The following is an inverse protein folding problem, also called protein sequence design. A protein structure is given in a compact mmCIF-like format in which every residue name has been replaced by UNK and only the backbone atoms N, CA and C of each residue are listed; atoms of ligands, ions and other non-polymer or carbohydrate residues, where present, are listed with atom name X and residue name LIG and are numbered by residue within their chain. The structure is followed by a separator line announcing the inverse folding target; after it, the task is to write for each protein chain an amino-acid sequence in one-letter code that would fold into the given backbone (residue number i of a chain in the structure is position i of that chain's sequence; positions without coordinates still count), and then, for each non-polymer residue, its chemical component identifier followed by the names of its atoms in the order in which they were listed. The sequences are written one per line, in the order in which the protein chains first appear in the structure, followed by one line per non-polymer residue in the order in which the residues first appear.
data_IF_467416329947
#
_entry.id   IF_467416329947
#
_cell.length_a   1.000
_cell.length_b   1.000
_cell.length_c   1.000
_cell.angle_alpha   90.00
_cell.angle_beta   90.00
_cell.angle_gamma   90.00
#
_symmetry.space_group_name_H-M   'P 1'
#
loop_
_entity.id
_entity.type
_entity.pdbx_description
1 polymer ?
#
# COMPACT_ATOMS: atom_id res chain seq x y z
N UNK A 1 -43.44 59.30 14.53
CA UNK A 1 -42.56 59.46 13.12
C UNK A 1 -41.45 58.52 13.50
N UNK A 2 -41.89 56.89 13.06
CA UNK A 2 -41.14 56.00 12.42
C UNK A 2 -39.70 55.59 12.82
N UNK A 3 -40.03 54.35 13.45
CA UNK A 3 -38.87 53.21 13.30
C UNK A 3 -37.31 53.38 12.48
N UNK A 4 -36.58 52.93 13.00
CA UNK A 4 -35.55 52.07 12.54
C UNK A 4 -34.23 51.21 13.50
N UNK A 5 -34.43 50.30 13.85
CA UNK A 5 -33.11 49.35 13.73
C UNK A 5 -32.13 48.93 14.75
N UNK A 6 -33.07 48.68 16.09
CA UNK A 6 -31.75 47.29 16.09
C UNK A 6 -31.69 46.33 15.32
N UNK A 7 -30.07 46.61 15.58
CA UNK A 7 -29.48 45.23 15.07
C UNK A 7 -28.36 45.87 14.54
N UNK A 8 -27.37 45.45 15.71
CA UNK A 8 -26.23 45.62 15.83
C UNK A 8 -25.47 44.57 16.86
N UNK A 9 -25.92 43.36 17.46
CA UNK A 9 -25.78 42.52 18.30
C UNK A 9 -26.28 41.19 18.00
N UNK A 10 -25.57 40.30 17.17
CA UNK A 10 -26.07 39.52 16.70
C UNK A 10 -25.25 38.43 15.59
N UNK A 11 -24.16 38.62 15.42
CA UNK A 11 -22.68 38.14 14.65
C UNK A 11 -22.02 37.86 14.99
N UNK A 12 -21.54 37.50 16.20
CA UNK A 12 -20.26 36.89 17.00
C UNK A 12 -20.15 35.75 17.67
N UNK A 13 -21.19 34.66 17.17
CA UNK A 13 -21.49 33.63 18.20
C UNK A 13 -21.52 32.60 16.93
N UNK A 14 -20.81 32.11 15.79
CA UNK A 14 -21.01 30.91 14.90
C UNK A 14 -20.00 30.59 14.06
N UNK A 15 -18.48 30.62 14.52
CA UNK A 15 -17.04 30.16 14.00
C UNK A 15 -16.01 29.58 15.08
N UNK A 16 -16.49 29.02 16.15
CA UNK A 16 -16.00 28.04 16.91
C UNK A 16 -16.31 27.15 16.99
N UNK A 17 -17.31 26.30 16.39
CA UNK A 17 -17.70 24.53 16.35
C UNK A 17 -17.01 23.82 15.39
N UNK A 18 -16.04 24.69 14.34
CA UNK A 18 -15.66 23.54 13.12
C UNK A 18 -14.24 23.15 13.85
N UNK A 19 -13.32 23.39 13.86
CA UNK A 19 -12.29 23.12 14.56
C UNK A 19 -12.29 21.97 15.49
N UNK A 20 -13.19 22.15 16.49
CA UNK A 20 -13.22 20.64 17.79
C UNK A 20 -13.73 19.18 16.88
N UNK A 21 -14.57 19.79 15.85
CA UNK A 21 -14.96 18.15 15.20
C UNK A 21 -14.17 17.54 13.95
N UNK A 22 -13.10 18.46 13.64
CA UNK A 22 -12.26 18.17 12.53
C UNK A 22 -11.46 17.26 13.45
N UNK A 23 -10.80 17.34 14.73
CA UNK A 23 -9.52 16.77 15.98
C UNK A 23 -10.21 15.65 16.03
N UNK A 24 -11.42 15.35 16.45
CA UNK A 24 -11.99 13.99 17.27
C UNK A 24 -12.33 13.20 15.89
N UNK A 25 -12.55 13.71 14.81
CA UNK A 25 -12.65 12.71 13.73
C UNK A 25 -11.36 12.31 13.33
N UNK A 26 -10.08 13.12 12.96
CA UNK A 26 -8.45 13.00 12.82
C UNK A 26 -8.07 11.50 13.86
N UNK A 27 -8.67 11.56 14.90
CA UNK A 27 -8.30 10.61 16.07
C UNK A 27 -8.89 9.36 16.10
N UNK A 28 -10.29 8.92 15.72
CA UNK A 28 -10.24 7.58 15.26
C UNK A 28 -10.40 7.49 13.91
N UNK A 29 -9.74 8.28 13.22
CA UNK A 29 -9.00 7.70 11.74
C UNK A 29 -7.26 7.19 11.91
N UNK A 30 -6.87 7.94 12.69
CA UNK A 30 -5.55 7.67 12.85
C UNK A 30 -5.72 6.47 13.52
N UNK A 31 -6.03 6.03 14.49
CA UNK A 31 -6.07 4.95 15.82
C UNK A 31 -6.84 3.82 14.98
N UNK A 32 -7.65 4.04 14.07
CA UNK A 32 -8.08 3.34 12.80
C UNK A 32 -6.79 2.63 12.34
N UNK A 33 -6.09 3.38 11.29
CA UNK A 33 -4.77 2.96 10.18
C UNK A 33 -3.73 2.75 11.70
N UNK A 34 -3.70 2.78 12.77
CA UNK A 34 -2.33 2.88 13.52
C UNK A 34 -2.86 0.93 13.83
N UNK A 35 -3.84 1.30 14.14
CA UNK A 35 -4.13 -0.83 14.43
C UNK A 35 -4.36 -1.68 13.16
N UNK A 36 -5.06 -1.23 12.32
CA UNK A 36 -4.84 -1.69 10.93
C UNK A 36 -3.13 -1.89 10.49
N UNK A 37 -2.25 -1.15 10.67
CA UNK A 37 -0.89 -1.35 10.38
C UNK A 37 -0.48 -2.34 11.48
N UNK A 38 -0.66 -2.58 12.17
CA UNK A 38 -0.28 -3.49 13.68
C UNK A 38 -0.77 -4.80 12.97
N UNK A 39 -1.93 -5.23 12.47
CA UNK A 39 -1.98 -6.07 11.59
C UNK A 39 -1.28 -6.71 10.18
N UNK A 40 -1.50 -5.44 9.12
CA UNK A 40 -0.53 -5.65 8.45
C UNK A 40 0.88 -5.52 8.28
N UNK A 41 1.55 -5.44 9.25
CA UNK A 41 2.80 -5.54 9.71
C UNK A 41 3.42 -7.03 9.39
N UNK A 42 2.38 -7.53 10.07
CA UNK A 42 2.23 -9.24 10.40
C UNK A 42 2.17 -9.95 8.90
N UNK A 43 1.42 -9.38 8.67
CA UNK A 43 0.36 -10.40 7.24
C UNK A 43 1.76 -9.86 6.37
N UNK A 44 2.68 -8.70 5.75
CA UNK A 44 3.60 -8.36 5.22
C UNK A 44 4.67 -9.82 5.35
N UNK A 45 5.08 -9.32 6.42
CA UNK A 45 6.00 -10.40 7.18
C UNK A 45 6.04 -12.01 6.66
N UNK A 46 4.41 -12.27 6.77
CA UNK A 46 4.41 -13.50 6.31
C UNK A 46 4.49 -14.10 4.90
N UNK A 47 3.81 -13.05 4.21
CA UNK A 47 4.14 -12.98 2.75
C UNK A 47 5.66 -13.24 2.26
N UNK A 48 6.56 -12.40 3.27
CA UNK A 48 7.89 -12.20 2.75
C UNK A 48 8.47 -13.70 2.89
N UNK A 49 8.33 -14.24 4.29
CA UNK A 49 8.55 -15.42 4.23
C UNK A 49 8.04 -16.93 3.58
N UNK A 50 7.05 -16.59 2.78
CA UNK A 50 6.36 -17.38 2.14
C UNK A 50 7.27 -17.09 0.91
N UNK A 51 7.35 -16.06 0.07
CA UNK A 51 8.44 -15.98 -0.83
C UNK A 51 9.14 -16.65 -0.83
N UNK A 52 9.97 -16.60 -0.13
CA UNK A 52 11.10 -17.44 0.45
C UNK A 52 11.30 -18.69 0.63
N UNK A 53 9.84 -19.69 0.79
CA UNK A 53 10.32 -21.07 1.07
C UNK A 53 9.78 -20.98 2.56
N UNK A 54 9.91 -19.79 3.53
CA UNK A 54 10.16 -20.05 5.32
C UNK A 54 8.76 -20.35 5.66
N UNK A 55 8.17 -21.87 5.31
CA UNK A 55 6.85 -22.17 6.12
C UNK A 55 6.81 -21.71 7.78
N UNK A 56 7.37 -22.25 7.97
CA UNK A 56 7.41 -22.21 9.23
C UNK A 56 7.30 -20.72 10.31
N UNK A 57 7.98 -19.77 9.85
CA UNK A 57 8.63 -18.50 10.01
C UNK A 57 6.61 -17.39 9.62
N UNK A 58 6.87 -17.55 8.61
CA UNK A 58 5.11 -17.54 8.16
C UNK A 58 4.24 -17.74 8.35
N UNK A 59 3.89 -19.21 9.54
CA UNK A 59 2.78 -19.65 10.55
C UNK A 59 2.81 -18.87 11.21
N UNK A 60 3.91 -18.18 12.25
CA UNK A 60 4.14 -17.59 13.27
C UNK A 60 3.85 -16.36 13.29
N UNK A 61 3.93 -15.76 11.61
CA UNK A 61 3.47 -14.16 11.61
C UNK A 61 1.91 -14.46 10.87
N UNK A 62 1.44 -15.27 10.18
CA UNK A 62 -0.06 -15.46 10.34
C UNK A 62 -0.64 -15.50 11.87
N UNK A 63 -0.41 -16.09 12.47
CA UNK A 63 -0.57 -16.23 13.72
C UNK A 63 -0.40 -14.99 14.90
N UNK A 64 0.06 -14.45 14.62
CA UNK A 64 0.59 -12.99 14.89
C UNK A 64 -0.51 -11.67 14.58
N UNK A 65 -0.86 -12.23 13.20
CA UNK A 65 -1.77 -11.63 12.60
C UNK A 65 -2.98 -11.49 12.89
N UNK A 66 -3.54 -12.66 12.73
CA UNK A 66 -4.69 -13.11 13.52
C UNK A 66 -5.13 -12.33 14.96
N UNK A 67 -4.10 -12.26 15.93
CA UNK A 67 -4.28 -12.13 16.94
C UNK A 67 -4.38 -10.23 16.83
N UNK A 68 -3.59 -9.92 16.01
CA UNK A 68 -3.85 -8.31 15.63
C UNK A 68 -5.27 -8.01 15.11
N UNK A 69 -5.32 -8.85 14.12
CA UNK A 69 -6.92 -8.52 13.41
C UNK A 69 -7.73 -8.62 14.55
N UNK A 70 -7.97 -9.49 15.51
CA UNK A 70 -8.81 -9.91 16.43
C UNK A 70 -9.08 -8.60 17.29
N UNK A 71 -7.55 -7.70 17.56
CA UNK A 71 -8.00 -6.85 18.31
C UNK A 71 -8.25 -5.71 17.88
N UNK A 72 -8.14 -5.53 16.32
CA UNK A 72 -8.82 -4.76 15.43
C UNK A 72 -10.33 -4.89 15.53
N UNK A 73 -10.76 -6.05 15.19
CA UNK A 73 -11.94 -6.07 15.40
C UNK A 73 -12.86 -5.85 16.29
N UNK A 74 -12.40 -6.14 17.91
CA UNK A 74 -13.00 -5.83 18.59
C UNK A 74 -13.34 -4.06 19.00
N UNK A 75 -12.10 -3.34 18.41
CA UNK A 75 -12.38 -1.82 18.49
C UNK A 75 -13.34 -1.14 17.51
N UNK A 76 -13.14 -2.03 16.32
CA UNK A 76 -13.53 -0.99 15.09
C UNK A 76 -14.68 -1.75 14.36
N UNK A 77 -14.85 -2.75 14.46
CA UNK A 77 -15.79 -3.77 14.10
C UNK A 77 -17.72 -3.09 13.87
N UNK A 78 -18.01 -2.84 15.50
CA UNK A 78 -19.17 -1.86 15.68
C UNK A 78 -18.88 -0.63 15.87
N UNK A 79 -17.58 -0.07 15.72
CA UNK A 79 -17.44 1.74 15.50
C UNK A 79 -16.89 2.58 14.35
N UNK A 80 -17.59 2.61 13.53
CA UNK A 80 -16.89 2.85 12.39
C UNK A 80 -16.64 4.15 12.53
N UNK A 81 -15.65 4.32 11.90
CA UNK A 81 -14.80 5.91 12.13
C UNK A 81 -15.54 6.50 11.09
N UNK A 82 -15.47 8.28 11.08
CA UNK A 82 -17.04 8.81 10.05
C UNK A 82 -16.07 8.93 9.11
N UNK A 83 -14.62 8.74 8.43
CA UNK A 83 -13.86 9.03 7.19
C UNK A 83 -14.73 7.67 6.21
N UNK A 84 -15.21 6.50 7.09
CA UNK A 84 -16.20 5.93 6.46
C UNK A 84 -17.06 5.49 6.22
N UNK A 85 -17.95 6.47 6.46
CA UNK A 85 -19.20 6.88 6.43
C UNK A 85 -20.28 6.50 5.12
N UNK A 86 -20.48 5.99 5.53
CA UNK A 86 -21.46 5.47 3.82
C UNK A 86 -20.99 4.78 2.94
N UNK A 87 -19.27 4.08 3.61
CA UNK A 87 -18.42 3.12 2.25
C UNK A 87 -19.13 1.57 2.44
N UNK A 88 -19.60 1.09 1.84
CA UNK A 88 -20.43 -0.43 1.74
C UNK A 88 -19.27 -1.18 2.33
N UNK A 89 -18.07 -0.84 1.60
CA UNK A 89 -17.27 -1.70 1.95
C UNK A 89 -16.13 -1.93 3.64
N UNK A 90 -17.22 -1.35 4.49
CA UNK A 90 -16.58 -1.23 5.24
C UNK A 90 -16.94 -2.73 6.62
N UNK A 91 -18.32 -2.66 6.31
CA UNK A 91 -18.46 -3.91 6.84
C UNK A 91 -18.54 -4.93 6.47
N UNK A 92 -18.09 -5.45 4.93
CA UNK A 92 -17.84 -6.50 4.13
C UNK A 92 -16.37 -6.66 4.50
N UNK A 93 -15.37 -6.04 4.40
CA UNK A 93 -13.95 -6.21 4.73
C UNK A 93 -13.77 -7.08 6.00
N UNK A 94 -14.27 -7.31 7.05
CA UNK A 94 -14.41 -7.75 8.00
C UNK A 94 -14.57 -9.20 8.02
N UNK A 95 -15.91 -9.58 7.25
CA UNK A 95 -16.15 -11.17 6.72
C UNK A 95 -15.44 -11.85 5.68
N UNK A 96 -14.97 -10.35 4.89
CA UNK A 96 -13.90 -10.76 3.90
C UNK A 96 -12.75 -11.18 4.28
N UNK A 97 -12.01 -10.68 5.35
CA UNK A 97 -10.66 -11.02 6.02
C UNK A 97 -10.84 -12.34 6.56
N UNK A 98 -12.20 -12.27 7.57
CA UNK A 98 -12.09 -13.77 8.34
C UNK A 98 -12.41 -14.67 7.37
N UNK A 99 -12.97 -14.81 6.15
CA UNK A 99 -13.18 -15.91 4.91
C UNK A 99 -11.85 -16.42 4.75
N UNK A 100 -10.73 -15.33 4.37
CA UNK A 100 -9.31 -15.43 3.95
C UNK A 100 -8.36 -16.20 4.93
N UNK A 101 -8.40 -15.37 5.96
CA UNK A 101 -8.17 -16.18 7.11
C UNK A 101 -8.29 -17.99 7.67
N UNK A 102 -9.98 -18.39 7.26
CA UNK A 102 -10.41 -19.45 7.32
C UNK A 102 -9.53 -20.15 5.66
N UNK A 103 -9.42 -19.64 4.60
CA UNK A 103 -9.22 -20.27 3.60
C UNK A 103 -7.60 -20.48 3.41
N UNK A 104 -6.65 -19.51 4.42
CA UNK A 104 -5.42 -19.90 5.08
C UNK A 104 -5.05 -21.38 5.57
N UNK A 105 -6.42 -21.34 6.48
CA UNK A 105 -5.88 -22.19 7.32
C UNK A 105 -5.87 -23.75 6.44
N UNK A 106 -7.12 -24.15 5.56
CA UNK A 106 -7.72 -25.28 4.74
C UNK A 106 -5.94 -25.11 3.82
N UNK A 107 -5.43 -23.95 3.35
CA UNK A 107 -4.21 -24.21 2.25
C UNK A 107 -3.19 -24.08 3.36
N UNK A 108 -2.92 -24.22 4.26
CA UNK A 108 -1.61 -24.68 5.00
C UNK A 108 -1.89 -26.77 4.58
N UNK A 109 -2.95 -26.55 5.43
CA UNK A 109 -3.55 -28.14 5.73
C UNK A 109 -3.22 -28.91 4.29
N UNK A 110 -3.93 -27.99 2.85
CA UNK A 110 -3.43 -28.69 1.68
C UNK A 110 -1.93 -29.00 1.15
N UNK A 111 -0.63 -28.53 1.94
CA UNK A 111 0.20 -28.28 1.75
C UNK A 111 0.86 -26.69 0.57
N UNK A 112 -0.10 -26.08 -0.16
CA UNK A 112 -0.35 -25.06 -0.80
C UNK A 112 0.24 -23.79 -0.29
N UNK A 113 1.51 -23.31 -0.02
CA UNK A 113 2.19 -21.88 0.64
C UNK A 113 1.83 -20.89 -0.41
N UNK A 114 1.78 -21.17 -1.84
CA UNK A 114 1.58 -19.94 -2.80
C UNK A 114 0.11 -19.63 -2.69
N UNK A 115 -0.91 -20.25 -2.44
CA UNK A 115 -2.16 -20.11 -2.25
C UNK A 115 -2.07 -19.49 -0.87
N UNK A 116 -2.26 -19.86 0.12
CA UNK A 116 -1.42 -19.35 1.71
C UNK A 116 -1.03 -17.49 1.36
N UNK A 117 0.00 -17.29 0.07
CA UNK A 117 0.37 -16.18 -0.16
C UNK A 117 -0.43 -15.36 -0.96
N UNK A 118 -1.11 -15.74 -1.63
CA UNK A 118 -2.48 -15.38 -2.72
C UNK A 118 -3.45 -14.63 -1.45
N UNK A 119 -3.93 -15.74 -0.62
CA UNK A 119 -5.31 -15.35 0.30
C UNK A 119 -4.97 -13.53 1.42
N UNK A 120 -3.52 -14.12 1.77
CA UNK A 120 -2.47 -12.82 2.59
C UNK A 120 -2.30 -11.63 1.64
N UNK A 121 -2.66 -11.61 0.43
CA UNK A 121 -2.44 -10.56 -0.50
C UNK A 121 -3.42 -10.06 -0.89
N UNK A 122 -4.51 -11.03 -0.86
CA UNK A 122 -6.28 -11.11 -0.77
C UNK A 122 -6.50 -9.45 0.49
N UNK A 123 -6.32 -9.76 1.21
CA UNK A 123 -6.28 -9.05 2.75
C UNK A 123 -5.82 -7.76 2.33
N UNK A 124 -4.56 -7.91 1.72
CA UNK A 124 -4.03 -6.23 1.69
C UNK A 124 -4.96 -5.47 0.60
N UNK A 125 -5.52 -6.39 -0.60
CA UNK A 125 -6.56 -6.03 -1.10
C UNK A 125 -7.99 -5.41 -1.15
N UNK A 126 -8.65 -5.93 0.22
CA UNK A 126 -9.55 -5.67 0.89
C UNK A 126 -9.10 -4.19 1.56
N UNK A 127 -8.12 -4.61 2.74
CA UNK A 127 -7.87 -3.31 2.74
C UNK A 127 -7.80 -2.19 2.25
N UNK A 128 -6.76 -1.73 0.91
CA UNK A 128 -6.76 -0.93 -0.16
C UNK A 128 -7.65 -0.56 -0.86
N UNK A 129 -9.21 -1.77 -1.06
CA UNK A 129 -10.39 -0.74 -1.66
C UNK A 129 -11.02 -0.36 -0.88
N UNK A 130 -11.16 -0.34 0.37
CA UNK A 130 -11.60 0.27 1.23
C UNK A 130 -11.59 1.46 1.81
N UNK A 131 -10.15 1.71 1.44
CA UNK A 131 -9.29 3.28 1.66
C UNK A 131 -9.65 3.87 0.77
N UNK A 132 -9.20 2.99 -0.54
CA UNK A 132 -9.64 3.83 -1.79
C UNK A 132 -10.87 4.32 -2.28
N UNK A 133 -12.11 3.24 -1.82
CA UNK A 133 -13.56 4.03 -1.82
C UNK A 133 -13.72 5.37 -0.84
N UNK A 134 -13.12 5.38 0.52
CA UNK A 134 -12.97 6.09 1.09
C UNK A 134 -12.17 7.71 1.02
N UNK A 135 -11.57 7.48 -0.52
CA UNK A 135 -10.45 8.70 -0.69
C UNK A 135 -9.06 8.99 0.45
N UNK A 136 -9.16 7.78 1.33
CA UNK A 136 -8.13 7.89 2.23
C UNK A 136 -6.63 7.33 1.50
N UNK A 137 -5.62 7.70 1.58
CA UNK A 137 -4.25 7.32 1.17
C UNK A 137 -2.97 7.18 2.31
N UNK A 138 -2.72 6.64 2.17
CA UNK A 138 -1.42 5.67 3.19
C UNK A 138 -0.42 5.46 2.21
N UNK A 139 1.03 5.40 2.68
CA UNK A 139 2.07 4.30 2.04
C UNK A 139 2.03 3.52 1.73
N UNK A 140 1.37 2.54 2.50
CA UNK A 140 0.99 1.19 2.20
C UNK A 140 0.36 0.97 0.93
N UNK A 141 -0.37 2.06 0.62
CA UNK A 141 -1.18 1.31 -0.38
C UNK A 141 -0.58 1.80 -1.54
N UNK A 142 0.21 3.25 -1.40
CA UNK A 142 1.09 3.23 -2.56
C UNK A 142 2.04 2.22 -2.52
N UNK A 143 2.72 1.50 -1.82
CA UNK A 143 3.80 0.66 -2.42
C UNK A 143 3.21 -0.32 -3.15
N UNK A 144 2.22 -0.89 -2.44
CA UNK A 144 1.14 -1.84 -2.90
C UNK A 144 1.12 -1.06 -4.63
N UNK A 145 0.66 -0.28 -5.08
CA UNK A 145 0.67 0.35 -6.10
C UNK A 145 1.93 0.70 -6.99
N UNK A 146 2.84 0.44 -6.69
CA UNK A 146 4.54 0.48 -6.93
C UNK A 146 4.73 -1.47 -7.46
N UNK A 147 4.36 -1.98 -6.35
CA UNK A 147 4.81 -3.44 -6.46
C UNK A 147 4.00 -3.67 -7.75
N UNK A 148 2.69 -3.55 -8.21
CA UNK A 148 2.09 -3.49 -9.16
C UNK A 148 2.83 -3.12 -11.13
N UNK A 149 3.51 -2.00 -10.51
CA UNK A 149 4.35 -1.21 -11.68
C UNK A 149 5.61 -1.99 -11.62
N UNK A 150 5.98 -2.47 -10.89
CA UNK A 150 7.42 -3.28 -10.91
C UNK A 150 6.83 -5.04 -11.62
N UNK A 151 5.71 -5.42 -11.23
CA UNK A 151 5.24 -6.72 -11.78
C UNK A 151 5.10 -6.28 -13.49
N UNK A 152 4.74 -5.16 -13.95
CA UNK A 152 4.49 -5.01 -15.21
C UNK A 152 5.97 -4.42 -15.91
N UNK A 153 6.85 -4.26 -15.28
CA UNK A 153 7.98 -3.66 -15.55
C UNK A 153 8.89 -5.03 -15.73
N UNK A 154 9.28 -6.08 -14.53
CA UNK A 154 9.72 -7.16 -15.26
C UNK A 154 9.24 -8.80 -16.32
N UNK A 155 8.23 -7.99 -17.09
CA UNK A 155 7.42 -8.71 -18.07
C UNK A 155 8.75 -8.36 -19.42
N UNK A 156 9.43 -7.44 -19.11
CA UNK A 156 10.74 -7.27 -19.75
C UNK A 156 11.93 -7.68 -19.70
N UNK A 157 11.93 -8.40 -18.37
CA UNK A 157 13.22 -9.43 -18.27
C UNK A 157 13.30 -10.89 -18.63
N UNK A 158 13.43 -10.29 -20.28
CA UNK A 158 12.96 -11.32 -21.36
C UNK A 158 14.52 -11.45 -22.38
N UNK A 159 15.07 -12.42 -21.97
CA UNK A 159 16.38 -12.66 -23.18
C UNK A 159 16.28 -12.81 -24.98
N UNK A 160 14.75 -12.85 -24.93
CA UNK A 160 14.32 -12.78 -26.41
C UNK A 160 13.78 -11.40 -26.53
N UNK A 161 13.50 -10.22 -25.89
CA UNK A 161 13.11 -9.54 -25.74
C UNK A 161 13.73 -8.52 -27.58
N UNK A 162 13.18 -8.45 -28.23
CA UNK A 162 13.67 -8.08 -29.33
C UNK A 162 13.51 -6.28 -29.17
N UNK A 163 14.58 -5.66 -29.14
CA UNK A 163 14.84 -4.20 -29.29
C UNK A 163 15.29 -3.32 -30.26
N UNK A 164 14.77 -4.16 -31.34
CA UNK A 164 14.34 -3.80 -32.83
C UNK A 164 12.90 -3.30 -33.30
N UNK A 165 11.83 -3.37 -32.71
CA UNK A 165 11.15 -3.33 -32.60
C UNK A 165 10.73 -1.75 -31.76
N UNK A 166 10.41 -0.88 -32.62
CA UNK A 166 10.27 0.31 -31.93
C UNK A 166 9.39 0.84 -31.09
N UNK A 167 7.92 -0.16 -30.89
CA UNK A 167 6.97 -1.05 -30.13
C UNK A 167 7.35 -1.03 -28.68
N UNK A 168 8.03 -1.82 -28.90
CA UNK A 168 8.78 -2.42 -27.40
C UNK A 168 9.82 -1.48 -26.69
N UNK A 169 10.42 -0.58 -27.15
CA UNK A 169 11.37 0.13 -26.54
C UNK A 169 10.39 1.23 -26.22
N UNK A 170 9.35 1.62 -26.51
CA UNK A 170 8.68 2.70 -26.26
C UNK A 170 7.29 2.00 -24.93
N UNK A 171 7.50 1.00 -25.29
CA UNK A 171 6.09 0.29 -23.95
C UNK A 171 7.46 -0.07 -22.83
N UNK A 172 8.39 -0.20 -22.86
CA UNK A 172 8.99 -0.78 -21.56
C UNK A 172 9.46 1.09 -20.91
N UNK A 173 9.96 1.67 -21.78
CA UNK A 173 10.38 3.20 -21.57
C UNK A 173 9.11 3.97 -20.76
N UNK A 174 7.85 3.66 -21.27
CA UNK A 174 6.63 4.27 -20.63
C UNK A 174 6.22 3.02 -19.45
N UNK A 175 6.35 2.15 -19.33
CA UNK A 175 6.64 1.69 -18.47
C UNK A 175 7.46 1.75 -17.25
N UNK A 176 8.20 1.89 -17.02
CA UNK A 176 9.53 2.51 -16.46
C UNK A 176 9.18 4.12 -16.20
N UNK A 177 8.85 4.46 -16.75
CA UNK A 177 8.14 6.08 -16.27
C UNK A 177 7.31 6.02 -15.49
N UNK A 178 5.72 5.34 -15.49
CA UNK A 178 4.83 4.94 -15.08
C UNK A 178 5.13 4.36 -13.46
N UNK A 179 6.21 3.29 -13.45
CA UNK A 179 7.03 2.70 -12.18
C UNK A 179 7.77 3.92 -11.42
N UNK A 180 8.31 4.69 -11.71
CA UNK A 180 9.08 5.71 -11.48
C UNK A 180 7.92 7.40 -10.99
N UNK A 181 7.19 7.57 -11.70
CA UNK A 181 5.64 8.28 -11.21
C UNK A 181 5.01 7.94 -9.62
N UNK A 182 5.35 6.38 -9.56
CA UNK A 182 4.69 5.90 -8.58
C UNK A 182 5.66 5.95 -7.21
N UNK A 183 6.74 5.49 -7.56
CA UNK A 183 7.99 5.91 -6.66
C UNK A 183 7.89 7.02 -5.77
N UNK A 184 7.60 7.83 -6.84
CA UNK A 184 7.83 9.60 -6.19
C UNK A 184 6.68 9.54 -5.90
N UNK A 185 5.36 9.82 -5.99
CA UNK A 185 4.00 9.29 -5.22
C UNK A 185 4.34 9.35 -4.26
N UNK A 186 4.46 8.09 -3.51
CA UNK A 186 5.42 7.15 -2.47
C UNK A 186 6.11 7.96 -1.51
N UNK A 187 7.07 7.93 -2.15
CA UNK A 187 8.10 9.38 -1.36
C UNK A 187 7.32 10.58 -0.92
N UNK A 188 6.07 11.00 -1.85
CA UNK A 188 5.23 12.02 -1.15
C UNK A 188 4.39 12.33 -0.38
N UNK A 189 4.21 10.39 0.09
CA UNK A 189 3.18 10.31 0.71
C UNK A 189 3.69 9.97 2.00
N UNK A 190 4.92 9.53 2.32
CA UNK A 190 5.27 9.39 3.73
C UNK A 190 5.73 10.04 4.29
N UNK A 191 4.80 9.86 5.54
CA UNK A 191 5.05 10.92 6.36
C UNK A 191 6.38 11.19 6.89
N UNK A 192 6.98 12.49 7.99
CA UNK A 192 8.36 12.95 7.91
C UNK A 192 9.07 11.88 8.44
N UNK A 193 8.65 11.22 9.43
CA UNK A 193 9.69 9.90 10.41
C UNK A 193 10.30 9.20 9.51
N UNK A 194 9.35 8.55 8.38
CA UNK A 194 9.49 6.93 7.48
C UNK A 194 10.29 8.06 6.29
N UNK A 195 9.72 9.34 5.90
CA UNK A 195 10.72 9.83 4.77
C UNK A 195 12.15 10.31 4.92
N UNK A 196 12.14 10.73 6.28
CA UNK A 196 14.23 10.67 6.47
C UNK A 196 14.32 9.95 7.63
N UNK A 197 13.91 8.58 7.54
CA UNK A 197 14.97 7.21 8.09
C UNK A 197 15.25 6.49 6.87
N UNK A 198 17.20 6.06 7.14
CA UNK A 198 17.63 5.77 6.57
C UNK A 198 17.47 4.41 5.36
N UNK A 199 16.97 3.98 6.11
CA UNK A 199 16.34 2.62 5.31
C UNK A 199 15.51 3.55 4.17
N UNK A 200 14.07 3.79 4.44
CA UNK A 200 13.13 4.39 3.50
C UNK A 200 14.11 5.52 1.99
N UNK A 201 15.36 5.87 2.86
CA UNK A 201 15.75 6.98 1.53
C UNK A 201 16.37 5.80 0.64
N UNK A 202 16.93 4.98 1.14
CA UNK A 202 17.80 4.01 0.82
C UNK A 202 17.20 3.05 -0.31
N UNK A 203 16.20 3.13 -0.24
CA UNK A 203 15.29 2.13 -1.06
C UNK A 203 14.77 3.19 -2.42
N UNK A 204 14.34 4.12 -2.02
CA UNK A 204 13.54 5.06 -2.84
C UNK A 204 14.75 5.56 -3.85
N UNK A 205 15.63 6.26 -3.42
CA UNK A 205 16.76 6.15 -3.85
C UNK A 205 17.64 5.39 -4.77
N UNK A 206 17.63 4.47 -4.06
CA UNK A 206 18.35 3.18 -4.69
C UNK A 206 17.33 3.29 -6.26
N UNK A 207 16.13 2.60 -5.78
CA UNK A 207 15.08 2.66 -6.85
C UNK A 207 15.24 3.73 -8.12
N UNK A 208 15.19 4.40 -7.75
CA UNK A 208 15.56 5.84 -8.49
C UNK A 208 16.56 6.04 -9.60
N UNK A 209 17.77 5.50 -9.00
CA UNK A 209 18.62 6.06 -9.42
C UNK A 209 19.22 4.36 -10.50
N UNK A 210 18.27 3.29 -10.43
CA UNK A 210 18.78 2.18 -11.14
C UNK A 210 17.44 2.19 -12.28
N UNK A 211 16.06 2.81 -12.11
CA UNK A 211 15.49 3.07 -13.59
C UNK A 211 16.18 4.38 -13.96
N UNK A 212 16.92 4.88 -13.96
CA UNK A 212 17.74 5.86 -14.86
C UNK A 212 18.62 5.31 -15.50
N UNK A 213 18.76 4.07 -15.28
CA UNK A 213 19.35 3.44 -16.16
C UNK A 213 18.62 2.34 -17.14
N UNK A 214 17.08 2.38 -17.23
CA UNK A 214 16.58 2.03 -18.84
C UNK A 214 16.54 2.67 -19.40
N UNK A 215 16.75 4.44 -19.86
CA UNK A 215 16.61 4.94 -20.67
C UNK A 215 18.48 4.31 -21.65
N UNK A 216 19.42 4.18 -20.87
CA UNK A 216 20.44 3.50 -21.75
C UNK A 216 20.34 2.70 -21.93
N UNK A 217 20.06 1.48 -21.44
CA UNK A 217 19.77 0.29 -21.47
C UNK A 217 19.03 0.12 -23.17
N UNK A 218 17.80 0.80 -23.43
CA UNK A 218 17.05 1.23 -24.32
C UNK A 218 17.82 1.61 -25.50
N UNK A 219 18.49 2.38 -25.20
CA UNK A 219 19.66 3.34 -26.38
C UNK A 219 20.64 2.14 -26.65
N UNK A 220 21.24 1.31 -26.09
CA UNK A 220 22.27 0.69 -26.27
C UNK A 220 21.49 -0.67 -27.39
N UNK A 221 20.71 -0.62 -26.80
CA UNK A 221 19.93 -2.34 -26.74
C UNK A 221 20.29 -3.34 -26.46
N UNK A 222 20.80 -2.41 -24.83
CA UNK A 222 21.87 -4.03 -24.14
C UNK A 222 20.75 -4.79 -23.10
N UNK A 223 20.45 -5.75 -23.73
CA UNK A 223 19.56 -6.97 -22.63
C UNK A 223 20.15 -7.26 -21.45
N UNK A 224 21.19 -7.49 -21.78
CA UNK A 224 22.12 -7.26 -20.69
C UNK A 224 21.86 -6.76 -19.26
N UNK A 225 22.18 -5.46 -19.53
CA UNK A 225 21.74 -4.46 -18.82
C UNK A 225 20.56 -4.15 -18.59
N UNK A 226 19.71 -4.72 -19.25
CA UNK A 226 18.36 -4.30 -19.03
C UNK A 226 18.24 -5.23 -17.65
N UNK A 227 18.39 -6.35 -17.87
CA UNK A 227 18.27 -7.72 -17.09
C UNK A 227 18.62 -7.33 -15.72
N UNK A 228 20.21 -6.86 -15.87
CA UNK A 228 20.82 -6.73 -14.25
C UNK A 228 19.98 -5.52 -13.73
N UNK A 229 19.38 -4.44 -14.04
CA UNK A 229 19.04 -3.02 -13.34
C UNK A 229 17.35 -3.60 -13.06
N UNK A 230 16.90 -4.61 -13.78
CA UNK A 230 15.51 -5.31 -13.38
C UNK A 230 15.15 -6.29 -12.43
N UNK A 231 16.17 -7.02 -12.10
CA UNK A 231 16.48 -7.69 -10.97
C UNK A 231 17.32 -7.00 -9.93
N UNK A 232 17.71 -5.89 -9.85
CA UNK A 232 18.35 -4.84 -8.98
C UNK A 232 16.95 -4.14 -8.64
N UNK A 233 15.38 -3.07 -9.46
CA UNK A 233 14.51 -2.53 -8.78
C UNK A 233 13.77 -3.43 -8.55
N UNK A 234 13.05 -4.57 -8.95
CA UNK A 234 12.92 -6.02 -8.20
C UNK A 234 13.11 -6.53 -6.99
N UNK A 235 14.72 -6.44 -6.42
CA UNK A 235 14.89 -6.25 -5.30
C UNK A 235 14.70 -5.12 -4.09
N UNK A 236 14.59 -3.92 -4.96
CA UNK A 236 14.15 -2.53 -4.05
C UNK A 236 12.89 -2.87 -4.05
N UNK A 237 11.89 -3.18 -4.68
CA UNK A 237 10.84 -3.43 -5.07
C UNK A 237 9.90 -3.80 -3.89
N UNK A 238 10.59 -5.47 -3.58
CA UNK A 238 10.41 -6.86 -2.48
C UNK A 238 11.00 -5.66 -0.76
N UNK A 239 12.14 -5.40 -1.26
CA UNK A 239 12.09 -4.35 -0.19
C UNK A 239 11.19 -3.30 0.89
N UNK A 240 11.00 -2.37 -0.19
CA UNK A 240 9.82 -1.19 -0.19
C UNK A 240 8.42 -2.08 0.97
N UNK A 241 7.83 -3.37 0.03
CA UNK A 241 6.74 -3.71 -0.12
C UNK A 241 6.79 -4.41 1.75
N UNK A 242 7.74 -5.36 1.82
CA UNK A 242 8.29 -5.87 2.98
C UNK A 242 8.16 -4.93 4.44
N UNK A 243 8.90 -3.56 4.03
CA UNK A 243 9.05 -2.56 4.98
C UNK A 243 7.67 -1.99 5.20
N UNK A 244 7.38 -1.44 4.33
CA UNK A 244 6.14 -0.19 4.08
C UNK A 244 5.22 0.02 3.21
N UNK A 245 4.77 -1.87 2.76
CA UNK A 245 3.73 -2.45 1.45
C UNK A 245 2.77 -2.28 2.96
#
# INVERSE_FOLDING_TARGET
MWISIARAALFALALVTSAAVNDALADDLADFNAAVETASAHNRVAIGYLRTGNLDLALLEIDRLREAWGVFERRFAGKQPAAFDGVALYGSMFTGVHARLVAVDLMITMGKPEAVRQSLEAIRGDLYDLRKAAGIVVLADCVRDANAGMDALIVYDDRALDFTKPQTRTDLAATAQRYGATLTRCDGIAGDAVRNSVEFRRLIDGAKASLALIPQAIAARDADLLHRVLIELRSFDNLLAFRFG
#
